data_IF_246730006850
#
_entry.id   IF_246730006850
#
_cell.length_a   1.000
_cell.length_b   1.000
_cell.length_c   1.000
_cell.angle_alpha   90.00
_cell.angle_beta   90.00
_cell.angle_gamma   90.00
#
_symmetry.space_group_name_H-M   'P 1'
#
loop_
_entity.id
_entity.type
_entity.pdbx_description
1 polymer ?
#
# COMPACT_ATOMS: atom_id res chain seq x y z
N UNK A 1 -2.78 -16.82 13.19
CA UNK A 1 -2.25 -16.34 11.30
C UNK A 1 -3.29 -15.31 11.10
N UNK A 2 -5.11 -15.49 11.66
CA UNK A 2 -5.75 -14.34 11.27
C UNK A 2 -5.20 -12.63 12.11
N UNK A 3 -4.29 -12.90 12.75
CA UNK A 3 -4.21 -11.21 13.52
C UNK A 3 -3.22 -10.31 12.30
N UNK A 4 -2.44 -11.46 11.44
CA UNK A 4 -1.60 -10.45 10.77
C UNK A 4 -2.15 -9.71 9.44
N UNK A 5 -3.25 -10.49 9.01
CA UNK A 5 -4.23 -10.16 7.90
C UNK A 5 -5.18 -9.22 8.17
N UNK A 6 -6.20 -8.89 9.30
CA UNK A 6 -6.36 -8.14 10.18
C UNK A 6 -6.16 -6.68 10.51
N UNK A 7 -4.20 -6.45 10.18
CA UNK A 7 -3.71 -5.61 10.75
C UNK A 7 -3.88 -4.38 9.52
N UNK A 8 -3.46 -4.95 8.34
CA UNK A 8 -3.48 -3.98 7.33
C UNK A 8 -4.74 -3.41 6.88
N UNK A 9 -6.11 -4.30 7.00
CA UNK A 9 -6.85 -4.20 6.42
C UNK A 9 -7.88 -3.54 7.60
N UNK A 10 -7.43 -3.84 8.88
CA UNK A 10 -8.21 -3.12 9.66
C UNK A 10 -7.56 -1.57 9.50
N UNK A 11 -6.70 -1.40 9.49
CA UNK A 11 -5.80 0.26 9.30
C UNK A 11 -7.14 1.10 8.10
N UNK A 12 -6.94 0.33 7.23
CA UNK A 12 -7.80 0.99 6.17
C UNK A 12 -9.54 0.96 6.37
N UNK A 13 -9.89 -0.09 6.64
CA UNK A 13 -11.51 0.41 7.43
C UNK A 13 -11.64 1.24 7.88
N UNK A 14 -10.61 1.53 8.92
CA UNK A 14 -11.12 2.82 10.10
C UNK A 14 -10.32 4.15 9.24
N UNK A 15 -9.37 4.04 8.55
CA UNK A 15 -9.04 5.56 8.19
C UNK A 15 -9.48 5.94 6.55
N UNK A 16 -10.45 4.97 6.02
CA UNK A 16 -10.99 4.92 4.80
C UNK A 16 -12.24 5.80 4.90
N UNK A 17 -13.30 5.77 5.63
CA UNK A 17 -14.55 5.74 6.05
C UNK A 17 -14.37 8.00 6.79
N UNK A 18 -13.28 7.76 6.96
CA UNK A 18 -12.76 9.21 7.64
C UNK A 18 -12.13 9.96 6.68
N UNK A 19 -11.51 9.53 5.90
CA UNK A 19 -10.37 10.54 4.76
C UNK A 19 -11.28 10.85 3.24
N UNK A 20 -12.03 9.83 2.92
CA UNK A 20 -12.82 9.54 1.52
C UNK A 20 -13.78 11.02 1.37
N UNK A 21 -14.31 10.96 2.68
CA UNK A 21 -15.24 12.48 2.13
C UNK A 21 -14.51 13.87 2.05
N UNK A 22 -13.66 13.71 2.61
CA UNK A 22 -12.60 15.00 2.23
C UNK A 22 -12.03 15.11 0.98
N UNK A 23 -11.45 13.77 0.42
CA UNK A 23 -10.85 13.44 -0.90
C UNK A 23 -11.83 13.93 -2.11
N UNK A 24 -13.25 13.52 -1.86
CA UNK A 24 -14.06 13.56 -2.89
C UNK A 24 -14.76 14.92 -2.21
N UNK A 25 -14.46 16.17 -1.23
CA UNK A 25 -14.70 17.55 -1.34
C UNK A 25 -14.12 18.15 -2.29
N UNK A 26 -12.38 17.64 -2.10
CA UNK A 26 -11.58 18.54 -2.65
C UNK A 26 -11.92 18.02 -4.32
N UNK A 27 -12.63 17.36 -4.63
CA UNK A 27 -12.49 16.85 -5.88
C UNK A 27 -11.38 15.75 -6.82
N UNK A 28 -11.03 15.05 -6.09
CA UNK A 28 -10.47 13.61 -6.22
C UNK A 28 -11.09 12.83 -6.34
N UNK A 29 -10.82 12.10 -7.33
CA UNK A 29 -11.34 10.88 -7.56
C UNK A 29 -11.28 9.29 -6.21
N UNK A 30 -12.30 9.03 -6.05
CA UNK A 30 -11.96 7.82 -5.03
C UNK A 30 -11.45 6.85 -5.44
N UNK A 31 -11.53 6.56 -6.46
CA UNK A 31 -10.58 5.13 -6.81
C UNK A 31 -9.33 5.04 -6.78
N UNK A 32 -9.04 6.63 -7.68
CA UNK A 32 -7.46 6.82 -7.27
C UNK A 32 -7.19 6.83 -6.01
N UNK A 33 -7.70 7.57 -5.14
CA UNK A 33 -7.33 7.53 -3.86
C UNK A 33 -7.42 6.17 -3.12
N UNK A 34 -7.86 5.53 -3.45
CA UNK A 34 -8.39 4.03 -2.53
C UNK A 34 -6.62 3.45 -2.93
N UNK A 35 -6.37 3.34 -4.94
CA UNK A 35 -5.14 2.65 -4.80
C UNK A 35 -3.85 3.14 -4.07
N UNK A 36 -4.05 4.55 -4.48
CA UNK A 36 -2.87 5.15 -3.58
C UNK A 36 -2.72 4.57 -2.12
N UNK A 37 -3.95 4.49 -1.46
CA UNK A 37 -3.52 4.51 0.49
C UNK A 37 -3.50 2.91 0.11
N UNK A 38 -4.17 1.88 -0.46
CA UNK A 38 -3.78 0.81 -0.50
C UNK A 38 -2.16 0.15 -0.66
N UNK A 39 -2.01 0.88 -1.75
CA UNK A 39 -0.04 0.96 -2.28
C UNK A 39 0.64 1.24 -0.98
N UNK A 40 0.61 2.18 -0.22
CA UNK A 40 0.84 2.86 0.43
C UNK A 40 0.91 2.18 2.00
N UNK A 41 -0.21 1.40 2.23
CA UNK A 41 -0.38 0.49 3.38
C UNK A 41 0.49 -0.56 3.08
N UNK A 42 0.78 -1.38 2.24
CA UNK A 42 1.65 -2.62 1.37
C UNK A 42 2.97 -2.08 1.48
N UNK A 43 2.97 -0.85 1.08
CA UNK A 43 5.07 -0.53 1.21
C UNK A 43 5.13 -0.26 3.19
N UNK A 44 4.09 -0.24 3.83
CA UNK A 44 4.14 0.04 5.37
C UNK A 44 4.62 -0.87 6.31
N UNK A 45 4.24 -2.07 5.41
CA UNK A 45 4.42 -3.47 5.65
C UNK A 45 5.47 -4.14 5.76
N UNK A 46 5.94 -3.55 4.23
CA UNK A 46 7.47 -3.91 4.11
C UNK A 46 9.04 -3.19 4.11
N UNK A 47 8.56 -2.01 4.82
CA UNK A 47 9.53 -1.17 5.55
C UNK A 47 9.74 -0.97 6.49
N UNK A 48 11.02 -0.55 7.35
CA UNK A 48 11.19 -0.38 8.49
C UNK A 48 10.36 0.75 8.88
N UNK A 49 8.86 0.68 9.33
CA UNK A 49 8.42 0.68 11.33
C UNK A 49 7.71 -0.61 11.71
N UNK A 50 6.62 -0.60 10.60
CA UNK A 50 5.99 -2.15 11.40
C UNK A 50 6.53 -3.25 10.47
N UNK A 51 6.84 -3.57 9.28
CA UNK A 51 7.57 -4.36 8.18
C UNK A 51 7.09 -5.97 9.06
N UNK A 52 5.96 -5.66 9.12
CA UNK A 52 5.51 -7.25 9.71
C UNK A 52 5.96 -8.68 8.71
N UNK A 53 5.67 -8.40 7.38
CA UNK A 53 6.50 -8.91 6.07
C UNK A 53 7.23 -9.51 6.66
N UNK A 54 8.49 -8.58 6.74
CA UNK A 54 9.81 -8.76 6.69
C UNK A 54 10.30 -9.74 7.94
N UNK A 55 9.84 -9.38 9.34
CA UNK A 55 9.72 -9.65 10.81
C UNK A 55 9.34 -11.16 10.73
N UNK A 56 8.64 -11.63 9.84
CA UNK A 56 7.63 -13.25 9.60
C UNK A 56 8.49 -13.95 9.02
N UNK A 57 8.99 -13.31 7.90
CA UNK A 57 10.29 -14.41 6.74
C UNK A 57 11.52 -14.36 8.08
N UNK A 58 12.00 -13.03 8.26
CA UNK A 58 13.00 -13.18 9.44
C UNK A 58 12.64 -14.49 10.25
N UNK A 59 11.97 -14.63 11.18
CA UNK A 59 11.53 -15.62 12.28
C UNK A 59 11.22 -16.66 11.78
N UNK A 60 10.85 -16.98 10.29
CA UNK A 60 10.54 -18.34 9.85
C UNK A 60 12.55 -18.71 9.41
N UNK A 61 12.65 -18.09 8.63
CA UNK A 61 14.27 -18.69 8.14
C UNK A 61 15.34 -18.49 9.01
N UNK A 62 14.89 -18.00 10.01
CA UNK A 62 16.57 -17.64 11.05
C UNK A 62 17.45 -16.54 10.67
N UNK A 63 17.27 -16.10 9.54
CA UNK A 63 18.09 -14.85 9.11
C UNK A 63 18.01 -13.79 10.27
N UNK A 64 18.82 -12.66 10.26
CA UNK A 64 19.00 -11.47 11.11
C UNK A 64 18.10 -10.49 10.09
N UNK A 65 17.19 -10.16 11.21
CA UNK A 65 15.95 -8.77 10.51
C UNK A 65 16.76 -7.76 9.35
N UNK A 66 18.03 -7.59 10.26
CA UNK A 66 18.46 -6.40 9.13
C UNK A 66 18.89 -7.21 7.55
N UNK A 67 19.39 -8.42 7.25
CA UNK A 67 19.71 -8.48 6.26
C UNK A 67 18.47 -8.89 5.31
N UNK A 68 17.15 -9.55 5.80
CA UNK A 68 16.00 -9.21 5.25
C UNK A 68 15.76 -8.07 4.91
N UNK A 69 15.69 -6.62 5.42
CA UNK A 69 15.76 -5.65 4.87
C UNK A 69 16.30 -5.15 4.34
N UNK A 70 17.58 -5.39 3.63
CA UNK A 70 18.47 -5.18 2.78
C UNK A 70 18.40 -5.80 1.78
N UNK A 71 18.03 -7.23 1.48
CA UNK A 71 17.11 -8.01 0.73
C UNK A 71 15.91 -7.22 0.16
N UNK A 72 15.25 -6.61 0.97
CA UNK A 72 13.57 -6.00 0.41
C UNK A 72 13.81 -4.64 -0.40
N UNK A 73 14.57 -4.01 0.25
CA UNK A 73 15.52 -2.15 -0.03
C UNK A 73 15.20 -2.23 -1.17
N UNK A 74 15.23 -3.09 -2.25
CA UNK A 74 15.11 -3.42 -4.48
C UNK A 74 13.64 -2.85 -4.45
N UNK A 75 12.34 -4.21 -4.08
CA UNK A 75 10.78 -3.72 -3.65
C UNK A 75 10.57 -2.75 -3.10
N UNK A 76 11.05 -2.04 -2.03
CA UNK A 76 10.46 -0.73 -1.78
C UNK A 76 10.59 0.35 -2.49
N UNK A 77 12.44 0.54 -3.39
CA UNK A 77 12.44 1.40 -4.57
C UNK A 77 11.13 1.10 -5.85
N UNK A 78 10.93 0.37 -6.14
CA UNK A 78 10.12 -0.37 -7.02
C UNK A 78 8.53 0.12 -6.54
N UNK A 79 8.25 -0.13 -5.53
CA UNK A 79 7.07 0.68 -5.17
C UNK A 79 7.01 2.05 -4.93
N UNK A 80 7.63 2.78 -4.75
CA UNK A 80 7.98 3.92 -4.70
C UNK A 80 8.02 4.82 -6.10
N UNK A 81 8.88 3.80 -7.04
CA UNK A 81 8.27 4.14 -8.62
C UNK A 81 7.11 4.38 -8.91
N UNK A 82 6.32 3.02 -8.44
CA UNK A 82 4.95 2.78 -8.82
C UNK A 82 4.20 3.83 -8.35
N UNK A 83 4.38 3.83 -7.45
CA UNK A 83 3.42 5.07 -6.52
C UNK A 83 3.74 6.56 -7.01
N UNK A 84 4.79 7.14 -7.65
CA UNK A 84 5.28 8.14 -7.90
C UNK A 84 4.84 8.50 -9.69
N UNK A 85 4.71 7.11 -10.42
CA UNK A 85 4.24 6.72 -11.17
C UNK A 85 2.78 6.96 -11.41
N UNK A 86 2.02 6.26 -10.80
CA UNK A 86 0.26 6.73 -10.38
C UNK A 86 0.23 8.00 -10.20
N UNK A 87 1.31 8.85 -9.14
CA UNK A 87 0.28 10.35 -9.44
C UNK A 87 0.50 10.99 -10.25
N UNK A 88 1.87 11.05 -11.02
CA UNK A 88 2.07 11.73 -12.14
C UNK A 88 1.20 11.05 -13.17
N UNK A 89 0.51 10.33 -13.22
CA UNK A 89 -0.20 9.46 -14.33
C UNK A 89 -1.54 8.98 -14.14
N UNK A 90 -2.44 9.78 -13.27
CA UNK A 90 -3.53 8.79 -12.57
C UNK A 90 -4.39 8.58 -13.56
N UNK A 91 -4.88 8.54 -14.63
CA UNK A 91 -4.89 8.09 -15.68
C UNK A 91 -5.00 6.97 -16.02
N UNK A 92 -3.48 6.16 -15.30
CA UNK A 92 -3.74 5.22 -15.51
C UNK A 92 -4.57 3.58 -14.72
N UNK A 93 -5.11 4.72 -13.37
CA UNK A 93 -6.02 3.54 -12.32
C UNK A 93 -7.19 3.97 -13.45
N UNK A 94 -7.69 5.22 -13.94
CA UNK A 94 -8.80 5.87 -14.11
C UNK A 94 -9.20 5.27 -15.54
N UNK A 95 -8.30 4.55 -16.25
CA UNK A 95 -8.52 4.43 -17.37
C UNK A 95 -9.55 2.66 -17.35
N UNK A 96 -8.94 1.40 -16.16
CA UNK A 96 -9.89 0.28 -16.16
C UNK A 96 -11.70 0.84 -15.85
N UNK A 97 -11.53 1.32 -14.76
CA UNK A 97 -12.72 1.66 -14.18
C UNK A 97 -13.77 2.26 -15.37
N UNK A 98 -13.11 3.02 -16.14
CA UNK A 98 -13.62 4.15 -17.14
C UNK A 98 -13.89 2.88 -18.56
N UNK A 99 -13.33 1.86 -18.79
CA UNK A 99 -13.69 0.82 -19.69
C UNK A 99 -14.70 -0.10 -19.42
N UNK A 100 -15.21 0.31 -17.72
CA UNK A 100 -15.76 -1.30 -17.40
C UNK A 100 -17.42 -0.65 -17.22
N UNK A 101 -17.52 1.24 -17.22
CA UNK A 101 -18.32 1.53 -17.28
C UNK A 101 -18.98 1.65 -18.50
N UNK A 102 -18.97 0.87 -19.67
CA UNK A 102 -19.54 0.56 -21.34
C UNK A 102 -20.55 -0.24 -21.11
#
# INVERSE_FOLDING_TARGET
MLGCFLDQLSILILTIPIVLPLVVKLGFDPVWFGILVILLAEVGMVTPPVGLNVFVVAKSTGTPVGEVFAGVWPHVVAHILLIVVLILFPQIILWLPSGMNQ
#
